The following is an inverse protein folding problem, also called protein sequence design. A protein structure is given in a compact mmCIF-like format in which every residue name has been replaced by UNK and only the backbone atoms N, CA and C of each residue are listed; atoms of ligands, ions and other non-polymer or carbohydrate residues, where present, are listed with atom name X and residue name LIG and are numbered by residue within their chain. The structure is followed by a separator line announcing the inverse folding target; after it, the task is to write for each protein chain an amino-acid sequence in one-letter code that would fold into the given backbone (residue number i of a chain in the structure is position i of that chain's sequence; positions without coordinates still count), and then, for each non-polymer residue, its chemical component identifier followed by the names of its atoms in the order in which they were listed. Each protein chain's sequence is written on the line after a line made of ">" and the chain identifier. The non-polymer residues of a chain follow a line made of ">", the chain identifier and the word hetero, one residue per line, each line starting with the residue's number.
data_IF_264881209986
#
_entry.id   IF_264881209986
#
_cell.length_a   1.000
_cell.length_b   1.000
_cell.length_c   1.000
_cell.angle_alpha   90.00
_cell.angle_beta   90.00
_cell.angle_gamma   90.00
#
_symmetry.space_group_name_H-M   'P 1'
#
loop_
_entity.id
_entity.type
_entity.pdbx_description
1 polymer ?
#
# COMPACT_ATOMS: atom_id res chain seq x y z
N UNK A 1 -5.94 -0.90 -11.74
CA UNK A 1 -5.38 -1.61 -10.79
C UNK A 1 -6.50 -3.05 -10.68
N UNK A 2 -7.51 -2.66 -10.03
CA UNK A 2 -9.09 -3.59 -10.14
C UNK A 2 -9.12 -3.96 -11.19
N UNK A 3 -8.95 -3.92 -12.44
CA UNK A 3 -9.51 -5.19 -13.31
C UNK A 3 -8.18 -6.17 -13.60
N UNK A 4 -7.25 -6.02 -13.69
CA UNK A 4 -6.15 -6.56 -13.87
C UNK A 4 -5.88 -7.59 -12.35
N UNK A 5 -6.84 -7.36 -11.38
CA UNK A 5 -7.05 -8.17 -10.22
C UNK A 5 -7.84 -9.15 -10.13
N UNK A 6 -8.65 -8.65 -11.04
CA UNK A 6 -10.28 -9.64 -11.42
C UNK A 6 -9.89 -10.30 -12.77
N UNK A 7 -8.89 -10.00 -13.10
CA UNK A 7 -8.90 -10.83 -14.34
C UNK A 7 -7.75 -12.21 -13.58
N UNK A 8 -7.09 -11.46 -12.86
CA UNK A 8 -6.30 -12.36 -12.07
C UNK A 8 -6.72 -13.32 -11.19
N UNK A 9 -7.75 -13.17 -10.79
CA UNK A 9 -8.84 -14.19 -9.57
C UNK A 9 -9.45 -14.83 -11.01
N UNK A 10 -9.55 -14.67 -11.77
CA UNK A 10 -10.53 -15.79 -12.72
C UNK A 10 -9.66 -16.71 -13.36
N UNK A 11 -8.47 -16.68 -12.96
CA UNK A 11 -7.28 -17.74 -12.85
C UNK A 11 -7.09 -18.55 -11.59
N UNK A 12 -6.83 -19.94 -11.68
CA UNK A 12 -6.15 -20.55 -11.00
C UNK A 12 -4.71 -20.13 -10.27
N UNK A 13 -4.81 -20.41 -8.81
CA UNK A 13 -4.07 -19.85 -8.22
C UNK A 13 -2.44 -20.11 -8.33
N UNK A 14 -1.53 -19.65 -8.28
CA UNK A 14 -0.23 -19.50 -8.48
C UNK A 14 0.21 -20.06 -10.14
N UNK A 15 -0.76 -19.54 -11.35
CA UNK A 15 -0.62 -19.86 -12.57
C UNK A 15 -0.01 -18.43 -12.93
N UNK A 16 1.09 -18.95 -14.01
CA UNK A 16 1.92 -17.82 -14.54
C UNK A 16 0.85 -17.31 -15.59
N UNK A 17 0.63 -16.09 -16.16
CA UNK A 17 -0.22 -15.79 -16.80
C UNK A 17 0.50 -14.89 -18.38
N UNK A 18 0.65 -15.59 -19.29
CA UNK A 18 1.20 -14.56 -20.19
C UNK A 18 0.85 -13.31 -20.28
N UNK A 19 2.11 -12.35 -20.17
CA UNK A 19 1.54 -10.85 -20.81
C UNK A 19 0.73 -10.35 -21.78
N UNK A 20 0.81 -11.20 -22.84
CA UNK A 20 -0.22 -11.12 -23.90
C UNK A 20 -1.04 -11.05 -23.91
N UNK A 21 -1.81 -12.40 -23.09
CA UNK A 21 -3.08 -12.38 -22.75
C UNK A 21 -3.54 -11.30 -21.86
N UNK A 22 -2.65 -11.04 -20.79
CA UNK A 22 -2.83 -9.82 -19.92
C UNK A 22 -3.39 -9.09 -20.15
N UNK A 23 -2.43 -8.36 -21.22
CA UNK A 23 -2.69 -7.10 -22.23
C UNK A 23 -4.65 -6.54 -22.36
N UNK A 24 -4.72 -8.12 -23.02
CA UNK A 24 -5.45 -8.37 -23.92
C UNK A 24 -7.40 -8.57 -23.36
N UNK A 25 -6.74 -8.77 -22.24
CA UNK A 25 -8.16 -9.09 -21.72
C UNK A 25 -8.40 -7.31 -20.81
N UNK A 26 -7.19 -6.73 -20.32
CA UNK A 26 -7.33 -5.39 -20.05
C UNK A 26 -7.88 -4.57 -20.94
N UNK A 27 -7.66 -4.58 -22.41
CA UNK A 27 -7.91 -3.84 -23.06
C UNK A 27 -9.71 -3.82 -23.19
N UNK A 28 -9.86 -5.33 -23.53
CA UNK A 28 -11.34 -5.46 -23.91
C UNK A 28 -12.08 -4.91 -22.20
N UNK A 29 -12.03 -5.10 -21.13
CA UNK A 29 -12.06 -5.00 -19.85
C UNK A 29 -12.39 -3.24 -19.89
N UNK A 30 -11.29 -2.29 -20.24
CA UNK A 30 -11.27 -0.66 -20.10
C UNK A 30 -11.67 0.01 -21.12
N UNK A 31 -12.41 -0.78 -22.26
CA UNK A 31 -13.10 -0.22 -23.88
C UNK A 31 -11.39 -0.05 -24.92
N UNK A 32 -10.37 -0.08 -24.71
CA UNK A 32 -9.66 0.18 -25.35
C UNK A 32 -9.10 -0.65 -27.02
N UNK A 33 -8.79 -0.40 -28.45
CA UNK A 33 -9.13 -0.85 -29.38
C UNK A 33 -8.22 -2.24 -29.41
N UNK A 34 -6.61 -1.81 -28.67
CA UNK A 34 -5.79 -2.78 -29.10
C UNK A 34 -4.49 -2.35 -28.18
N UNK A 35 -3.49 -3.07 -27.70
CA UNK A 35 -2.39 -3.00 -26.85
C UNK A 35 -1.75 -1.32 -27.69
N UNK A 36 -1.20 -1.17 -28.66
CA UNK A 36 -0.86 0.35 -28.87
C UNK A 36 -1.95 0.91 -28.09
N UNK A 37 -2.65 1.31 -28.61
CA UNK A 37 -3.87 2.62 -27.88
C UNK A 37 -3.54 2.50 -26.53
N UNK A 38 -3.70 1.24 -25.44
CA UNK A 38 -3.30 1.04 -24.19
C UNK A 38 -2.10 1.61 -23.91
N UNK A 39 -0.68 1.31 -24.48
CA UNK A 39 0.44 1.67 -24.22
C UNK A 39 0.69 3.59 -24.73
N UNK A 40 0.14 3.93 -25.58
CA UNK A 40 -0.08 4.97 -25.87
C UNK A 40 -0.65 5.88 -25.23
N UNK A 41 -1.82 5.45 -24.28
CA UNK A 41 -2.50 6.30 -23.15
C UNK A 41 -1.43 6.32 -21.81
N UNK A 42 -1.21 4.97 -21.85
CA UNK A 42 -0.34 4.79 -20.65
C UNK A 42 1.50 5.61 -20.79
N UNK A 43 1.25 6.28 -21.79
CA UNK A 43 3.08 6.50 -22.09
C UNK A 43 4.17 5.77 -22.07
N UNK A 44 4.01 4.38 -21.98
CA UNK A 44 5.00 3.20 -22.04
C UNK A 44 4.44 1.71 -21.92
N UNK A 45 5.16 1.21 -21.58
CA UNK A 45 5.03 -0.04 -22.11
C UNK A 45 3.86 -1.14 -21.32
N UNK A 46 3.04 -1.83 -21.46
CA UNK A 46 2.47 -2.15 -20.54
C UNK A 46 3.19 -3.50 -19.44
N UNK A 47 4.23 -4.00 -19.94
CA UNK A 47 5.63 -5.09 -18.84
C UNK A 47 5.86 -3.45 -18.19
N UNK A 48 6.43 -2.44 -18.72
CA UNK A 48 6.97 -1.28 -17.51
C UNK A 48 5.84 -1.14 -16.32
N UNK A 49 4.55 -1.09 -17.27
CA UNK A 49 3.55 -0.75 -16.21
C UNK A 49 3.73 -1.52 -14.97
N UNK A 50 4.10 -2.88 -15.26
CA UNK A 50 3.34 -4.21 -14.32
C UNK A 50 4.47 -3.76 -13.79
N UNK A 51 5.94 -4.03 -14.12
CA UNK A 51 7.10 -4.03 -13.84
C UNK A 51 7.12 -3.20 -12.02
N UNK A 52 6.66 -1.95 -12.29
CA UNK A 52 6.15 -1.03 -11.01
C UNK A 52 5.49 -1.19 -9.77
N UNK A 53 4.39 -2.35 -9.98
CA UNK A 53 3.65 -2.68 -9.46
C UNK A 53 3.84 -3.85 -8.51
N UNK A 54 4.23 -3.83 -7.24
CA UNK A 54 4.98 -4.04 -6.19
C UNK A 54 4.14 -5.51 -5.85
N UNK A 55 2.63 -5.83 -6.16
CA UNK A 55 1.81 -6.82 -6.07
C UNK A 55 1.69 -8.20 -7.32
N UNK A 56 2.47 -7.65 -8.12
CA UNK A 56 3.09 -8.61 -9.40
C UNK A 56 4.25 -9.46 -9.31
N UNK A 57 4.42 -10.39 -9.51
CA UNK A 57 5.89 -10.85 -10.04
C UNK A 57 6.17 -11.02 -11.54
N UNK A 58 6.78 -11.00 -12.14
CA UNK A 58 7.09 -10.99 -13.10
C UNK A 58 8.13 -11.75 -13.88
N UNK A 59 8.61 -12.76 -15.06
CA UNK A 59 9.58 -13.88 -15.14
C UNK A 59 9.06 -13.63 -16.70
N UNK A 60 10.58 -14.15 -17.22
CA UNK A 60 10.80 -14.45 -18.78
C UNK A 60 11.41 -15.40 -18.85
N UNK A 61 10.19 -16.31 -19.72
CA UNK A 61 10.41 -17.60 -20.46
C UNK A 61 10.48 -17.80 -21.56
N UNK A 62 11.60 -18.49 -22.31
CA UNK A 62 11.45 -18.67 -23.78
C UNK A 62 11.19 -17.58 -24.55
N UNK A 63 11.42 -16.00 -24.08
CA UNK A 63 11.96 -15.27 -24.49
C UNK A 63 10.23 -14.27 -24.64
N UNK A 64 9.30 -14.77 -23.71
CA UNK A 64 7.85 -14.31 -23.66
C UNK A 64 8.05 -14.36 -21.94
N UNK A 65 7.32 -13.19 -21.47
CA UNK A 65 6.98 -12.07 -20.48
C UNK A 65 5.73 -12.94 -19.88
N UNK A 66 5.99 -13.27 -18.35
CA UNK A 66 4.60 -13.75 -17.84
C UNK A 66 4.37 -13.21 -16.21
N UNK A 67 3.32 -13.04 -15.82
CA UNK A 67 3.21 -11.95 -14.97
C UNK A 67 2.16 -13.40 -13.30
N UNK A 68 1.97 -12.85 -12.30
CA UNK A 68 1.29 -13.59 -11.40
C UNK A 68 1.46 -12.37 -10.62
N UNK A 69 -0.33 -12.05 -9.76
CA UNK A 69 -0.41 -11.83 -8.55
C UNK A 69 0.61 -12.67 -7.61
N UNK A 70 1.30 -11.72 -6.32
CA UNK A 70 1.59 -12.29 -5.33
C UNK A 70 0.34 -12.98 -4.21
N UNK A 71 0.43 -13.87 -3.37
CA UNK A 71 -0.91 -14.58 -3.27
C UNK A 71 -0.85 -14.13 -1.79
N UNK A 72 -2.10 -13.58 -1.02
CA UNK A 72 -2.39 -13.09 0.12
C UNK A 72 -2.05 -13.69 1.08
N UNK A 73 -2.28 -15.19 0.96
CA UNK A 73 -2.13 -16.69 1.68
C UNK A 73 -0.87 -16.44 2.30
N UNK A 74 -0.06 -15.60 1.37
CA UNK A 74 1.47 -16.16 1.79
C UNK A 74 1.72 -14.89 3.35
N UNK A 75 0.89 -13.63 2.79
CA UNK A 75 0.93 -12.40 4.02
C UNK A 75 0.29 -13.05 5.36
N UNK A 76 -0.56 -13.91 4.97
CA UNK A 76 -1.06 -14.52 6.61
C UNK A 76 -0.29 -15.63 7.13
N UNK A 77 0.11 -16.70 6.40
CA UNK A 77 1.82 -17.47 6.71
C UNK A 77 2.64 -17.00 6.99
N UNK A 78 2.54 -16.83 8.78
CA UNK A 78 4.35 -16.23 9.36
C UNK A 78 5.57 -16.85 8.61
N UNK A 79 5.17 -18.70 8.61
CA UNK A 79 6.29 -18.87 7.69
C UNK A 79 6.84 -18.30 6.73
N UNK A 80 6.49 -17.81 6.11
CA UNK A 80 6.71 -17.13 4.62
C UNK A 80 6.91 -15.67 5.01
N UNK A 81 7.23 -15.09 6.20
CA UNK A 81 7.70 -13.33 6.63
C UNK A 81 9.08 -13.29 6.18
N UNK A 82 9.52 -12.21 5.23
CA UNK A 82 10.44 -11.69 5.76
C UNK A 82 11.28 -11.27 6.84
N UNK A 83 12.27 -10.44 7.13
CA UNK A 83 12.68 -9.62 8.02
C UNK A 83 11.27 -8.57 8.40
N UNK A 84 11.65 -8.28 9.72
CA UNK A 84 10.62 -6.86 9.90
C UNK A 84 11.46 -6.34 10.26
N UNK A 85 10.25 -5.10 9.18
CA UNK A 85 10.89 -3.44 9.09
C UNK A 85 10.44 -2.41 9.45
N UNK A 86 10.83 -1.77 9.88
CA UNK A 86 10.68 0.10 9.64
C UNK A 86 11.03 0.58 8.69
N UNK A 87 9.66 1.41 7.29
CA UNK A 87 10.06 1.99 6.52
C UNK A 87 9.71 3.63 6.82
N UNK A 88 11.12 4.51 6.58
CA UNK A 88 10.20 5.69 6.72
C UNK A 88 10.63 6.67 5.28
N UNK A 89 9.52 7.39 4.88
CA UNK A 89 9.83 8.49 3.77
C UNK A 89 9.15 9.69 4.35
N UNK A 90 10.40 11.03 4.08
CA UNK A 90 10.07 12.06 4.35
C UNK A 90 9.30 12.89 3.05
N UNK A 91 8.04 13.64 3.38
CA UNK A 91 6.98 13.79 2.35
C UNK A 91 7.54 15.44 2.87
N UNK A 92 8.41 15.73 1.53
CA UNK A 92 8.51 17.60 1.29
C UNK A 92 7.65 17.97 0.31
N UNK A 93 7.04 17.37 -0.72
CA UNK A 93 6.71 17.87 -2.01
C UNK A 93 5.46 16.89 -2.62
N UNK A 94 4.39 17.28 -2.67
CA UNK A 94 3.30 16.63 -3.47
C UNK A 94 3.26 15.24 -4.69
N UNK A 95 4.76 15.75 -4.89
CA UNK A 95 4.97 14.73 -6.15
C UNK A 95 5.21 12.96 -5.63
N UNK A 96 5.66 12.78 -3.56
CA UNK A 96 5.55 12.46 -3.08
C UNK A 96 4.61 11.38 -3.21
N UNK A 97 3.40 11.92 -3.26
CA UNK A 97 2.01 11.35 -2.22
C UNK A 97 1.28 10.79 -3.49
N UNK A 98 2.04 10.54 -4.59
CA UNK A 98 1.57 9.63 -5.96
C UNK A 98 2.54 8.39 -5.74
N UNK A 99 3.80 8.42 -4.53
CA UNK A 99 4.48 6.88 -4.16
C UNK A 99 3.34 6.33 -3.96
N UNK A 100 3.44 4.67 -5.33
CA UNK A 100 2.86 3.69 -4.80
C UNK A 100 3.46 2.84 -3.43
N UNK A 101 2.27 2.47 -2.92
CA UNK A 101 2.73 1.97 -1.28
C UNK A 101 1.91 0.47 -1.46
N UNK A 102 2.51 -0.53 -0.85
CA UNK A 102 1.76 -2.03 -0.53
C UNK A 102 2.09 -1.78 0.96
N UNK A 103 0.75 -2.21 1.16
CA UNK A 103 0.57 -2.28 2.77
C UNK A 103 0.83 -3.77 3.03
N UNK A 104 1.02 -4.34 4.04
CA UNK A 104 0.68 -5.40 4.52
C UNK A 104 -0.03 -6.00 4.92
N UNK A 105 -0.67 -7.12 5.48
CA UNK A 105 -1.99 -7.28 6.09
C UNK A 105 -1.72 -7.16 7.85
N UNK A 106 -0.49 -6.83 7.91
CA UNK A 106 0.13 -7.02 9.30
C UNK A 106 1.09 -5.66 9.72
N UNK A 107 1.39 -4.76 8.81
CA UNK A 107 1.88 -3.30 8.89
C UNK A 107 0.96 -2.38 9.32
N UNK A 108 1.24 -1.12 10.42
CA UNK A 108 0.82 0.15 10.38
C UNK A 108 1.64 1.35 10.14
N UNK A 109 0.90 1.94 9.74
CA UNK A 109 1.30 3.31 9.04
C UNK A 109 1.03 4.28 10.37
N UNK A 110 2.19 4.87 10.62
CA UNK A 110 2.21 6.69 11.36
C UNK A 110 2.42 7.41 10.68
N UNK A 111 2.08 8.82 11.10
CA UNK A 111 2.11 9.65 10.52
C UNK A 111 2.24 10.71 11.97
N UNK A 112 3.53 10.99 12.65
CA UNK A 112 3.71 12.00 13.93
C UNK A 112 3.36 13.08 13.90
N UNK A 113 3.68 13.94 13.25
CA UNK A 113 3.26 15.16 12.80
C UNK A 113 1.42 15.69 13.26
N UNK A 114 0.91 14.49 13.06
CA UNK A 114 -0.66 15.22 13.15
C UNK A 114 -1.25 14.08 14.39
N UNK A 115 -0.14 12.90 15.15
CA UNK A 115 -0.60 12.12 15.76
C UNK A 115 -1.19 10.89 15.31
N UNK A 116 -1.13 10.56 14.03
CA UNK A 116 -2.02 9.82 13.32
C UNK A 116 -2.05 8.42 13.26
N UNK A 117 -2.31 7.09 12.87
CA UNK A 117 -2.07 5.70 12.68
C UNK A 117 -3.00 5.04 11.50
N UNK A 118 -2.61 4.68 11.19
CA UNK A 118 -3.92 3.89 9.86
C UNK A 118 -3.07 1.94 10.63
N UNK A 119 -4.12 1.52 11.53
CA UNK A 119 -3.79 0.27 12.02
C UNK A 119 -3.73 -0.78 11.12
N UNK A 120 -3.09 -2.21 11.84
CA UNK A 120 -3.03 -3.72 11.07
C UNK A 120 -4.52 -4.00 10.82
N UNK A 121 -5.24 -4.32 9.88
CA UNK A 121 -6.51 -4.31 9.23
C UNK A 121 -6.76 -6.02 8.82
N UNK A 122 -5.85 -6.67 8.76
CA UNK A 122 -5.64 -8.06 7.90
C UNK A 122 -5.86 -7.59 6.40
N UNK A 123 -5.49 -6.65 5.94
CA UNK A 123 -5.73 -6.55 4.73
C UNK A 123 -4.80 -6.06 4.02
N UNK A 124 -4.20 -6.89 2.52
CA UNK A 124 -3.42 -5.78 2.00
C UNK A 124 -3.65 -5.19 1.10
N UNK A 125 -3.14 -4.12 1.17
CA UNK A 125 -3.60 -2.92 0.19
C UNK A 125 -2.41 -2.51 -0.70
N UNK A 126 -2.84 -1.85 -1.59
CA UNK A 126 -2.12 -1.32 -2.80
C UNK A 126 -2.69 0.29 -3.40
N UNK A 127 -1.73 1.02 -2.57
CA UNK A 127 -2.40 2.37 -3.53
C UNK A 127 -1.28 3.36 -3.14
N UNK A 128 -1.93 4.55 -3.60
CA UNK A 128 -0.93 5.74 -3.50
C UNK A 128 -0.96 6.13 -2.26
N UNK A 129 0.16 6.94 -1.61
CA UNK A 129 0.16 7.35 -0.28
C UNK A 129 -1.14 8.47 0.13
N UNK A 130 -1.17 9.24 -0.88
CA UNK A 130 -2.51 9.97 -1.28
C UNK A 130 -3.93 9.64 -1.27
N UNK A 131 -4.05 7.94 -2.06
CA UNK A 131 -5.28 7.77 -1.52
C UNK A 131 -5.44 6.71 -0.65
N UNK A 132 -4.51 6.09 0.50
CA UNK A 132 -4.39 5.94 1.80
C UNK A 132 -4.60 6.96 2.53
N UNK A 133 -4.08 8.10 2.46
CA UNK A 133 -4.94 9.47 3.13
C UNK A 133 -6.17 10.13 3.00
N UNK A 134 -6.30 9.89 1.42
CA UNK A 134 -7.84 10.26 0.98
C UNK A 134 -8.92 9.04 1.45
N UNK A 135 -8.41 8.10 1.64
CA UNK A 135 -9.59 6.93 2.51
C UNK A 135 -9.77 7.05 3.83
N UNK A 136 -8.78 7.26 4.48
CA UNK A 136 -8.98 7.75 5.84
C UNK A 136 -9.73 9.00 6.06
N UNK A 137 -9.31 10.09 5.29
CA UNK A 137 -10.40 11.38 5.39
C UNK A 137 -11.79 10.95 5.41
N UNK A 138 -12.38 10.04 4.29
CA UNK A 138 -13.56 9.43 3.81
C UNK A 138 -13.96 8.76 5.01
N UNK A 139 -13.15 7.73 5.30
CA UNK A 139 -13.28 6.62 6.91
C UNK A 139 -13.81 7.17 7.74
N UNK A 140 -12.90 8.10 8.45
CA UNK A 140 -13.36 8.92 9.79
C UNK A 140 -14.45 9.71 9.29
N UNK A 141 -14.66 10.60 8.39
CA UNK A 141 -16.00 11.55 7.91
C UNK A 141 -17.17 10.60 7.88
N UNK A 142 -17.06 9.71 7.18
CA UNK A 142 -18.69 8.51 7.09
C UNK A 142 -18.56 7.87 8.71
N UNK A 143 -17.61 7.86 9.90
CA UNK A 143 -17.84 7.02 10.68
C UNK A 143 -18.59 8.16 11.96
N UNK A 144 -17.80 9.77 11.66
CA UNK A 144 -18.27 10.46 12.46
C UNK A 144 -20.11 11.04 11.95
N UNK A 145 -20.25 10.85 10.49
CA UNK A 145 -21.70 11.09 10.49
C UNK A 145 -22.77 9.87 11.09
N UNK A 146 -22.27 8.35 10.74
CA UNK A 146 -23.19 7.68 11.52
C UNK A 146 -23.22 7.65 13.25
N UNK A 147 -22.25 8.07 13.63
CA UNK A 147 -22.27 7.86 15.58
C UNK A 147 -22.10 9.51 15.99
N UNK A 148 -22.56 10.63 15.55
CA UNK A 148 -22.34 12.12 15.74
C UNK A 148 -23.45 12.00 17.26
N UNK A 149 -24.38 11.31 17.17
CA UNK A 149 -25.66 11.59 18.18
C UNK A 149 -24.85 10.66 19.49
N UNK A 150 -24.09 9.72 19.46
CA UNK A 150 -23.58 8.67 20.58
C UNK A 150 -22.49 9.15 20.86
N UNK A 151 -21.68 10.04 20.81
CA UNK A 151 -20.16 10.04 20.41
C UNK A 151 -20.18 11.97 21.77
N UNK A 152 -19.35 11.88 22.67
CA UNK A 152 -19.54 13.05 23.32
C UNK A 152 -18.65 14.09 22.41
N UNK A 153 -19.11 15.42 23.13
CA UNK A 153 -18.20 16.70 22.08
C UNK A 153 -16.79 16.54 22.30
N UNK A 154 -16.06 16.14 22.70
CA UNK A 154 -14.70 16.04 22.73
C UNK A 154 -13.88 14.89 21.74
N UNK A 155 -14.94 13.81 21.92
CA UNK A 155 -14.67 12.79 20.71
C UNK A 155 -14.91 13.60 19.43
N UNK A 156 -16.06 14.15 19.46
CA UNK A 156 -16.55 14.51 17.96
C UNK A 156 -15.27 15.60 17.56
N UNK A 157 -15.20 16.46 18.10
CA UNK A 157 -14.32 17.70 18.42
C UNK A 157 -13.01 16.95 17.43
N UNK A 158 -12.05 16.06 18.59
CA UNK A 158 -10.97 15.31 18.40
C UNK A 158 -10.96 15.02 16.85
N UNK A 159 -11.92 14.38 16.32
CA UNK A 159 -12.26 13.54 14.95
C UNK A 159 -12.47 14.45 13.92
N UNK A 160 -13.15 15.69 14.24
CA UNK A 160 -13.10 16.26 13.09
C UNK A 160 -11.82 17.01 12.66
N UNK A 161 -11.11 17.44 13.71
CA UNK A 161 -9.76 17.99 14.02
C UNK A 161 -8.32 17.07 13.12
N UNK A 162 -8.78 15.97 13.56
CA UNK A 162 -8.18 14.83 12.65
C UNK A 162 -8.38 14.82 11.35
N UNK A 163 -9.51 15.05 11.05
CA UNK A 163 -10.17 15.10 9.33
C UNK A 163 -9.21 16.75 8.81
N UNK A 164 -9.37 17.28 9.36
CA UNK A 164 -9.06 18.53 8.60
C UNK A 164 -7.89 18.39 8.64
N UNK A 165 -6.51 18.27 9.90
CA UNK A 165 -5.10 17.86 9.31
C UNK A 165 -4.57 16.77 8.22
N UNK A 166 -6.11 15.63 8.40
CA UNK A 166 -5.52 14.66 7.13
C UNK A 166 -5.65 15.97 6.06
N UNK A 167 -6.69 16.58 5.94
CA UNK A 167 -6.83 17.59 4.55
C UNK A 167 -5.55 17.96 4.45
N UNK A 168 -5.16 18.91 5.58
CA UNK A 168 -4.03 19.65 5.36
C UNK A 168 -2.56 19.23 4.64
N UNK A 169 -2.23 17.87 5.01
CA UNK A 169 -1.22 17.13 4.71
C UNK A 169 -1.56 16.56 3.47
N UNK A 170 -2.23 16.25 2.77
CA UNK A 170 -2.33 16.12 1.24
C UNK A 170 -2.48 17.39 0.48
N UNK A 171 -2.14 18.30 0.88
CA UNK A 171 -1.60 19.68 0.11
C UNK A 171 -0.04 19.88 0.34
N UNK A 172 0.27 18.89 1.05
CA UNK A 172 2.06 19.12 1.55
C UNK A 172 2.13 20.42 1.67
N UNK A 173 1.68 21.26 2.55
CA UNK A 173 1.75 22.68 3.09
C UNK A 173 3.38 22.46 4.31
N UNK A 174 3.19 21.81 4.69
CA UNK A 174 4.04 21.32 5.46
C UNK A 174 4.86 20.42 5.55
N UNK A 175 6.03 19.67 5.55
CA UNK A 175 6.75 18.11 5.63
C UNK A 175 6.45 17.75 6.48
N UNK A 176 6.03 16.07 5.91
CA UNK A 176 5.56 15.65 7.13
C UNK A 176 5.89 14.08 6.74
N UNK A 177 5.88 13.16 7.98
CA UNK A 177 7.03 11.86 8.11
C UNK A 177 6.07 10.51 7.59
N UNK A 178 6.20 9.86 6.52
CA UNK A 178 4.90 8.46 6.36
C UNK A 178 5.97 7.13 6.88
N UNK A 179 5.63 6.30 7.99
CA UNK A 179 6.52 5.85 8.81
C UNK A 179 5.60 4.62 8.71
N UNK A 180 6.16 3.65 8.36
CA UNK A 180 5.49 1.87 8.13
C UNK A 180 6.29 0.96 9.52
N UNK A 181 5.34 0.23 10.22
CA UNK A 181 6.19 -0.80 11.07
C UNK A 181 5.46 -2.15 10.35
N UNK A 182 6.27 -2.45 9.91
CA UNK A 182 5.93 -4.00 9.32
C UNK A 182 6.61 -5.20 10.08
N UNK A 183 5.50 -5.52 10.46
CA UNK A 183 6.07 -7.24 10.98
C UNK A 183 6.74 -8.30 10.04
N UNK A 184 5.98 -8.29 9.13
CA UNK A 184 6.01 -9.60 7.87
C UNK A 184 6.98 -8.92 7.02
N UNK A 185 7.47 -8.18 7.03
CA UNK A 185 8.55 -7.44 5.83
C UNK A 185 7.93 -7.82 4.27
N UNK A 186 7.28 -7.14 3.96
CA UNK A 186 6.39 -7.75 2.44
C UNK A 186 5.78 -6.13 2.40
N UNK A 187 5.29 -5.26 3.27
CA UNK A 187 5.66 -4.11 2.87
C UNK A 187 6.86 -2.94 1.90
N UNK A 188 6.39 -2.68 0.37
CA UNK A 188 7.17 -1.98 -0.17
C UNK A 188 6.90 -0.61 -0.57
N UNK A 189 7.77 0.57 -1.24
CA UNK A 189 7.21 1.53 -1.50
C UNK A 189 8.05 1.33 -3.62
N UNK A 190 7.13 2.25 -4.20
CA UNK A 190 7.53 1.61 -5.81
C UNK A 190 7.33 3.63 -5.94
N UNK A 191 8.57 4.65 -6.52
CA UNK A 191 9.90 4.20 -6.39
C UNK A 191 10.41 4.03 -4.87
N UNK A 192 11.24 3.85 -4.76
CA UNK A 192 12.03 2.93 -2.95
C UNK A 192 13.27 4.23 -3.00
N UNK A 193 13.50 4.88 -3.96
CA UNK A 193 15.09 5.78 -3.88
C UNK A 193 15.13 6.81 -2.66
N UNK A 194 14.05 7.29 -1.68
CA UNK A 194 13.72 8.06 -1.11
C UNK A 194 13.36 7.24 0.44
N UNK A 195 12.67 6.32 0.40
CA UNK A 195 12.79 5.38 1.65
C UNK A 195 14.27 5.09 2.44
N UNK A 196 13.88 5.05 3.71
CA UNK A 196 14.82 4.61 4.35
C UNK A 196 14.49 3.26 5.30
N UNK A 197 14.44 1.98 5.20
CA UNK A 197 14.01 0.74 5.84
C UNK A 197 15.71 0.54 6.78
N UNK A 198 14.92 0.30 7.67
CA UNK A 198 15.77 0.14 9.40
C UNK A 198 14.77 -2.00 9.64
N UNK A 199 15.90 -2.68 9.40
CA UNK A 199 15.52 -3.94 10.09
C UNK A 199 15.37 -4.53 11.36
N UNK A 200 14.11 -4.34 12.05
CA UNK A 200 14.07 -4.57 13.44
C UNK A 200 14.61 -5.69 13.94
N UNK A 201 15.60 -6.49 14.31
CA UNK A 201 15.94 -7.31 14.59
C UNK A 201 15.60 -7.74 15.93
N UNK A 202 14.77 -8.78 15.91
CA UNK A 202 14.58 -9.95 17.02
C UNK A 202 15.23 -9.43 18.34
N UNK A 203 16.84 -9.61 18.51
CA UNK A 203 18.03 -9.36 19.55
C UNK A 203 17.53 -8.31 20.14
N UNK A 204 16.63 -7.58 20.50
CA UNK A 204 16.49 -6.36 21.48
C UNK A 204 14.83 -6.43 22.13
N UNK A 205 15.42 -7.90 22.54
CA UNK A 205 14.27 -7.92 24.21
C UNK A 205 15.87 -8.38 24.77
N UNK A 206 16.48 -7.75 25.46
CA UNK A 206 17.91 -8.03 26.17
C UNK A 206 16.82 -7.19 27.37
N UNK A 207 16.93 -8.17 28.29
CA UNK A 207 17.14 -7.85 30.04
C UNK A 207 16.40 -6.32 30.42
N UNK A 208 14.94 -6.56 30.82
CA UNK A 208 14.33 -5.92 31.64
C UNK A 208 13.16 -6.76 32.45
N UNK A 209 13.48 -7.71 33.50
CA UNK A 209 12.62 -8.68 33.75
C UNK A 209 13.02 -9.71 34.98
N UNK A 210 14.16 -10.07 34.82
CA UNK A 210 15.00 -10.80 36.15
C UNK A 210 15.74 -9.87 37.63
N UNK A 211 14.40 -8.54 38.24
CA UNK A 211 14.89 -8.17 39.21
C UNK A 211 13.52 -8.33 40.10
N UNK A 212 14.55 -9.42 41.53
CA UNK A 212 13.91 -9.41 42.95
C UNK A 212 12.75 -9.13 43.06
N UNK A 213 11.96 -9.54 43.53
CA UNK A 213 11.63 -10.72 45.32
C UNK A 213 11.05 -12.16 45.28
#
# INVERSE_FOLDING_TARGET
>A
MLELEKFCATCPEDTWIPLDDGIQWLCTSLGYEDKDEFEDAIKGSFKDFLSKLPQFEMKQQDGKWYFKPIAMKEDLDKSTWGRPQRMTLHITERKQLWTIFLKSSHAQVEIPEIEFEIGADMTRQVDTIYNFIAAAVLNLGDYIKANQKTMSEDQLQKMCDAVSELNRILDVEEPFTWIVRDPSGRSCFKPADDVKVEYLDLDTISEEGEGEQ
#
